data_IF_558040746686
#
_entry.id   IF_558040746686
#
_cell.length_a   1.000
_cell.length_b   1.000
_cell.length_c   1.000
_cell.angle_alpha   90.00
_cell.angle_beta   90.00
_cell.angle_gamma   90.00
#
_symmetry.space_group_name_H-M   'P 1'
#
loop_
_entity.id
_entity.type
_entity.pdbx_description
1 polymer ?
#
# COMPACT_ATOMS: atom_id res chain seq x y z
N UNK A 1 -10.93 -6.22 0.73
CA UNK A 1 -9.75 -6.35 0.07
C UNK A 1 -10.04 -5.41 -1.22
N UNK A 2 -10.00 -4.20 -1.52
CA UNK A 2 -9.96 -3.86 -2.91
C UNK A 2 -9.04 -3.88 -3.84
N UNK A 3 -9.62 -4.44 -5.21
CA UNK A 3 -8.80 -4.32 -6.48
C UNK A 3 -8.37 -3.05 -6.78
N UNK A 4 -6.82 -3.06 -5.96
CA UNK A 4 -6.48 -1.43 -6.71
C UNK A 4 -5.71 -1.47 -8.00
N UNK A 5 -5.97 -2.94 -8.79
CA UNK A 5 -5.09 -2.69 -9.92
C UNK A 5 -6.39 -2.86 -11.28
N UNK A 6 -7.44 -2.84 -10.75
CA UNK A 6 -8.72 -3.29 -11.26
C UNK A 6 -9.01 -1.42 -10.79
N UNK A 7 -9.04 -0.89 -10.26
CA UNK A 7 -9.61 0.94 -10.21
C UNK A 7 -8.45 1.44 -10.60
N UNK A 8 -7.34 1.50 -10.61
CA UNK A 8 -6.21 2.19 -11.48
C UNK A 8 -5.63 2.35 -12.16
N UNK A 9 -5.37 0.61 -12.45
CA UNK A 9 -4.83 0.23 -13.84
C UNK A 9 -3.34 -0.78 -13.45
N UNK A 10 -3.16 -1.57 -14.33
CA UNK A 10 -2.21 -2.62 -14.62
C UNK A 10 -1.08 -1.55 -14.56
N UNK A 11 0.28 -1.92 -13.81
CA UNK A 11 1.39 -1.72 -13.99
C UNK A 11 2.60 -2.72 -13.68
N UNK A 12 3.74 -2.76 -14.43
CA UNK A 12 4.84 -4.16 -14.91
C UNK A 12 5.69 -3.18 -14.90
N UNK A 13 6.69 -4.44 -13.97
CA UNK A 13 7.69 -3.95 -14.11
C UNK A 13 8.65 -4.70 -15.32
N UNK A 14 9.61 -3.73 -15.26
CA UNK A 14 10.62 -3.19 -16.68
C UNK A 14 11.36 -4.72 -17.16
N UNK A 15 12.34 -5.33 -15.40
CA UNK A 15 12.66 -6.50 -15.21
C UNK A 15 11.79 -7.84 -16.05
N UNK A 16 10.84 -7.75 -15.57
CA UNK A 16 9.89 -8.56 -15.72
C UNK A 16 9.38 -8.72 -16.82
N UNK A 17 8.65 -7.77 -17.82
CA UNK A 17 8.65 -7.13 -19.27
C UNK A 17 9.85 -7.93 -19.81
N UNK A 18 10.93 -7.57 -20.01
CA UNK A 18 11.97 -8.27 -20.46
C UNK A 18 12.39 -9.89 -19.74
N UNK A 19 11.93 -10.23 -19.15
CA UNK A 19 12.42 -11.78 -18.91
C UNK A 19 10.95 -12.37 -19.42
N UNK A 20 10.26 -11.94 -19.80
CA UNK A 20 8.53 -12.28 -20.76
C UNK A 20 9.22 -12.06 -22.05
N UNK A 21 9.79 -11.57 -22.44
CA UNK A 21 9.98 -10.60 -23.61
C UNK A 21 8.77 -9.94 -24.58
N UNK A 22 8.15 -9.26 -23.54
CA UNK A 22 7.42 -8.50 -23.68
C UNK A 22 8.20 -6.84 -24.53
N UNK A 23 8.02 -6.48 -25.10
CA UNK A 23 8.57 -5.18 -25.97
C UNK A 23 8.33 -4.28 -25.12
N UNK A 24 9.23 -3.02 -25.07
CA UNK A 24 9.40 -2.15 -23.99
C UNK A 24 8.37 -1.27 -24.16
N UNK A 25 7.88 -0.81 -25.72
CA UNK A 25 6.15 -0.98 -26.23
C UNK A 25 5.15 -0.89 -25.68
N UNK A 26 5.11 -2.37 -25.36
CA UNK A 26 4.05 -2.90 -25.24
C UNK A 26 3.97 -3.39 -23.22
N UNK A 27 4.99 -2.99 -22.46
CA UNK A 27 5.20 -2.97 -21.25
C UNK A 27 4.09 -1.88 -20.75
N UNK A 28 3.22 -1.87 -20.06
CA UNK A 28 2.56 -0.90 -19.10
C UNK A 28 3.21 -0.28 -18.08
N UNK A 29 4.70 0.05 -18.29
CA UNK A 29 5.44 0.79 -16.89
C UNK A 29 4.56 1.83 -15.96
N UNK A 30 3.94 2.28 -16.75
CA UNK A 30 2.81 3.38 -15.65
C UNK A 30 1.48 3.00 -15.71
N UNK A 31 1.17 3.59 -14.25
CA UNK A 31 -0.83 3.22 -14.44
C UNK A 31 -0.78 4.59 -15.22
N UNK A 32 -2.06 4.56 -16.35
CA UNK A 32 -2.62 4.91 -16.80
C UNK A 32 -4.20 5.29 -16.96
N UNK A 33 -4.59 4.49 -16.07
CA UNK A 33 -5.97 3.99 -15.34
C UNK A 33 -6.33 2.54 -15.77
N UNK A 34 -7.72 2.90 -15.43
CA UNK A 34 -8.33 1.26 -15.33
C UNK A 34 -8.33 0.47 -16.75
N UNK A 35 -8.33 -0.97 -17.14
CA UNK A 35 -8.80 -1.55 -18.15
C UNK A 35 -10.44 -1.48 -18.34
N UNK A 36 -11.23 -1.88 -17.46
CA UNK A 36 -12.23 -1.17 -17.42
C UNK A 36 -12.89 -0.62 -16.37
N UNK A 37 -13.21 0.40 -16.98
CA UNK A 37 -13.77 1.90 -15.99
C UNK A 37 -15.01 1.55 -15.60
N UNK A 38 -16.23 0.87 -16.26
CA UNK A 38 -17.27 0.39 -15.51
C UNK A 38 -16.85 -0.26 -14.03
N UNK A 39 -16.48 -1.89 -14.35
CA UNK A 39 -15.65 -2.19 -13.43
C UNK A 39 -15.29 -1.41 -12.08
N UNK A 40 -14.35 -0.44 -12.72
CA UNK A 40 -13.64 0.04 -11.53
C UNK A 40 -14.76 1.11 -10.83
N UNK A 41 -15.33 2.00 -11.68
CA UNK A 41 -16.38 2.44 -10.75
C UNK A 41 -17.05 2.17 -10.27
N UNK A 42 -17.89 0.46 -10.15
CA UNK A 42 -18.68 0.01 -9.81
C UNK A 42 -17.29 -0.51 -8.28
N UNK A 43 -16.23 -0.51 -8.45
CA UNK A 43 -15.73 -0.88 -6.94
C UNK A 43 -15.43 0.06 -6.36
N UNK A 44 -15.56 1.60 -6.89
CA UNK A 44 -15.47 2.56 -6.02
C UNK A 44 -16.70 3.05 -5.54
N UNK A 45 -17.71 3.10 -5.85
CA UNK A 45 -18.95 2.95 -5.81
C UNK A 45 -19.56 1.78 -4.77
N UNK A 46 -18.79 0.66 -4.21
CA UNK A 46 -18.99 -0.12 -3.29
C UNK A 46 -18.21 0.35 -1.82
N UNK A 47 -17.53 0.44 -2.50
CA UNK A 47 -16.43 0.70 -1.50
C UNK A 47 -16.62 2.34 -0.69
N UNK A 48 -17.00 2.83 -1.20
CA UNK A 48 -17.85 4.58 -0.53
C UNK A 48 -18.89 4.12 0.32
N UNK A 49 -19.61 2.89 -0.10
CA UNK A 49 -21.05 2.31 0.78
C UNK A 49 -20.80 2.03 1.58
N UNK A 50 -19.54 1.03 1.58
CA UNK A 50 -19.14 0.25 2.63
C UNK A 50 -18.29 1.10 4.08
N UNK A 51 -17.71 2.15 3.47
CA UNK A 51 -17.17 3.47 4.00
C UNK A 51 -18.51 3.97 5.22
N UNK A 52 -19.27 4.27 4.63
CA UNK A 52 -20.26 5.47 4.91
C UNK A 52 -20.84 4.23 5.92
N UNK A 53 -21.52 3.22 5.27
CA UNK A 53 -22.01 2.34 6.62
C UNK A 53 -21.72 1.54 7.52
N UNK A 54 -20.83 1.97 7.57
CA UNK A 54 -19.53 0.62 8.49
C UNK A 54 -19.80 1.45 10.18
N UNK A 55 -20.27 0.78 10.91
CA UNK A 55 -20.42 1.36 12.28
C UNK A 55 -19.21 0.57 13.20
N UNK A 56 -17.80 -0.01 12.67
CA UNK A 56 -17.26 -0.79 13.18
C UNK A 56 -16.16 0.54 14.28
N UNK A 57 -15.30 0.11 15.35
CA UNK A 57 -14.53 0.77 16.02
C UNK A 57 -13.18 0.74 15.48
N UNK A 58 -12.69 -0.01 14.75
CA UNK A 58 -11.63 0.22 13.53
C UNK A 58 -12.25 0.11 12.47
N UNK A 59 -11.57 0.43 11.37
CA UNK A 59 -12.34 0.48 9.94
C UNK A 59 -10.67 0.15 9.18
N UNK A 60 -9.97 -1.22 8.37
CA UNK A 60 -9.25 -1.04 7.54
C UNK A 60 -9.31 -1.27 6.27
N UNK A 61 -8.52 -0.85 5.72
CA UNK A 61 -8.86 -0.87 4.16
C UNK A 61 -7.47 -1.51 3.56
N UNK A 62 -7.88 -2.42 3.00
CA UNK A 62 -6.16 -3.35 2.09
C UNK A 62 -6.31 -3.01 0.67
N UNK A 63 -5.69 -2.78 0.10
CA UNK A 63 -5.54 -3.21 -1.17
C UNK A 63 -4.05 -3.26 -1.75
N UNK A 64 -3.28 -3.41 -3.06
CA UNK A 64 -2.44 -3.81 -3.56
C UNK A 64 -1.44 -3.02 -3.57
N UNK A 65 -1.95 -1.85 -3.97
CA UNK A 65 -1.34 -0.78 -4.53
C UNK A 65 -0.97 -0.04 -3.02
N UNK A 66 0.45 0.44 -3.13
CA UNK A 66 0.28 1.16 -1.41
C UNK A 66 -0.22 2.79 -1.42
N UNK A 67 -0.94 3.28 -1.44
CA UNK A 67 -1.08 5.20 -1.35
C UNK A 67 0.35 5.98 -1.23
N UNK A 68 0.60 5.55 0.03
CA UNK A 68 2.55 6.01 0.13
C UNK A 68 3.38 5.00 0.32
N UNK A 69 4.10 5.27 -0.86
CA UNK A 69 5.27 3.96 -0.47
C UNK A 69 6.67 5.11 -0.33
N UNK A 70 7.90 4.73 -0.18
CA UNK A 70 9.08 5.57 -0.40
C UNK A 70 9.84 4.61 -1.30
N UNK A 71 9.44 3.35 -1.50
CA UNK A 71 10.62 2.05 -2.06
C UNK A 71 10.36 2.04 -3.51
N UNK A 72 10.43 0.92 -4.28
CA UNK A 72 10.46 1.03 -5.54
C UNK A 72 10.01 1.65 -6.25
N UNK A 73 8.48 1.18 -6.42
CA UNK A 73 7.29 1.70 -6.80
C UNK A 73 6.78 3.30 -6.21
N UNK A 74 6.86 3.10 -5.15
CA UNK A 74 6.43 4.98 -4.88
C UNK A 74 4.75 4.69 -4.56
N UNK A 75 4.48 5.98 -4.43
CA UNK A 75 3.14 6.28 -3.89
C UNK A 75 2.33 6.28 -5.60
N UNK A 76 0.95 6.05 -5.23
CA UNK A 76 0.37 5.26 -6.25
C UNK A 76 -1.23 6.75 -6.47
N UNK A 77 -0.56 7.88 -7.17
CA UNK A 77 -1.50 8.74 -7.88
C UNK A 77 -2.47 8.79 -7.69
N UNK A 78 -3.20 7.52 -8.36
CA UNK A 78 -4.54 7.65 -8.75
C UNK A 78 -5.27 6.89 -7.09
N UNK A 79 -4.73 6.90 -5.99
CA UNK A 79 -5.46 6.20 -4.80
C UNK A 79 -5.22 7.13 -3.87
N UNK A 80 -3.65 8.22 -4.22
CA UNK A 80 -3.70 9.45 -3.70
C UNK A 80 -4.81 10.28 -3.85
N UNK A 81 -4.77 10.37 -5.16
CA UNK A 81 -5.89 11.34 -5.48
C UNK A 81 -7.38 10.82 -5.65
N UNK A 82 -7.68 9.61 -5.11
CA UNK A 82 -9.22 9.34 -5.13
C UNK A 82 -9.63 8.40 -4.08
N UNK A 83 -8.69 7.77 -3.32
CA UNK A 83 -9.08 7.01 -2.10
C UNK A 83 -8.54 7.58 -0.61
N UNK A 84 -7.54 8.64 -0.63
CA UNK A 84 -7.04 9.09 0.01
C UNK A 84 -8.33 9.74 0.87
N UNK A 85 -8.68 10.98 -0.01
CA UNK A 85 -9.92 11.43 0.52
C UNK A 85 -11.16 10.53 1.13
N UNK A 86 -11.64 9.63 0.68
CA UNK A 86 -12.54 9.08 1.50
C UNK A 86 -11.96 8.33 2.45
N UNK A 87 -10.45 7.87 2.92
CA UNK A 87 -9.70 7.09 4.25
C UNK A 87 -10.33 8.01 5.03
N UNK A 88 -9.72 9.79 4.50
CA UNK A 88 -10.01 10.64 5.66
C UNK A 88 -11.05 11.05 6.13
N UNK A 89 -12.09 11.14 5.07
CA UNK A 89 -13.60 11.45 5.73
C UNK A 89 -14.29 10.61 6.56
N UNK A 90 -14.09 9.08 6.35
CA UNK A 90 -14.56 8.20 7.16
C UNK A 90 -13.65 7.72 8.06
N UNK A 91 -12.76 8.31 8.62
CA UNK A 91 -11.77 8.27 9.73
C UNK A 91 -11.40 6.13 9.69
N UNK A 92 -10.88 6.53 8.16
CA UNK A 92 -10.21 4.69 8.36
C UNK A 92 -8.95 4.43 9.34
N UNK A 93 -8.62 4.09 10.03
CA UNK A 93 -7.78 3.30 11.17
C UNK A 93 -6.47 3.19 10.49
N UNK A 94 -6.57 2.03 9.23
CA UNK A 94 -5.58 1.33 8.89
C UNK A 94 -5.45 1.68 6.86
N UNK A 95 -5.00 2.08 6.64
CA UNK A 95 -4.63 1.27 4.87
C UNK A 95 -3.91 0.44 4.90
N UNK A 96 -3.84 -0.54 4.14
CA UNK A 96 -2.61 -1.86 4.66
C UNK A 96 -2.65 -2.55 3.20
N UNK A 97 -1.38 -2.66 2.44
CA UNK A 97 -0.76 -2.32 1.29
C UNK A 97 -0.05 -3.77 0.96
N UNK A 98 0.21 -4.17 -0.13
CA UNK A 98 1.42 -4.81 -0.59
C UNK A 98 1.07 -6.54 -0.95
N UNK A 99 1.69 -7.19 -0.31
CA UNK A 99 0.95 -8.79 -0.63
C UNK A 99 0.30 -9.20 1.01
N UNK A 100 -0.69 -8.78 0.82
CA UNK A 100 -1.23 -8.58 1.91
C UNK A 100 -2.68 -10.06 1.96
N UNK A 101 -1.57 -11.39 2.55
CA UNK A 101 -2.22 -12.20 2.37
C UNK A 101 -3.14 -12.29 4.17
N UNK A 102 -4.10 -11.81 3.74
CA UNK A 102 -5.21 -12.32 5.56
C UNK A 102 -5.06 -13.61 5.70
N UNK A 103 -4.75 -14.21 6.85
CA UNK A 103 -4.87 -15.10 7.86
C UNK A 103 -5.72 -14.48 8.63
N UNK A 104 -6.89 -14.21 8.48
CA UNK A 104 -7.62 -13.63 9.85
C UNK A 104 -8.54 -15.34 10.03
N UNK A 105 -8.16 -15.54 11.71
CA UNK A 105 -9.09 -15.89 12.38
C UNK A 105 -10.64 -15.97 12.28
N UNK A 106 -10.93 -15.81 10.85
CA UNK A 106 -13.14 -15.86 10.71
C UNK A 106 -12.94 -15.81 9.52
N UNK A 107 -13.80 -16.82 9.22
CA UNK A 107 -14.10 -17.24 8.13
C UNK A 107 -14.27 -16.32 6.63
N UNK A 108 -12.96 -16.12 6.11
CA UNK A 108 -13.60 -15.63 4.38
C UNK A 108 -12.68 -16.47 3.54
N UNK A 109 -12.97 -16.49 2.18
CA UNK A 109 -12.64 -16.94 1.01
C UNK A 109 -11.14 -16.71 0.79
N UNK A 110 -10.19 -17.67 0.70
CA UNK A 110 -8.75 -17.12 -0.18
C UNK A 110 -9.14 -17.22 -2.05
N UNK A 111 -9.02 -16.10 -2.52
CA UNK A 111 -8.68 -15.71 -3.79
C UNK A 111 -7.00 -16.76 -4.43
N UNK A 112 -7.12 -17.98 -4.71
CA UNK A 112 -6.10 -18.24 -4.64
C UNK A 112 -5.97 -18.08 -6.45
N UNK A 113 -4.80 -17.28 -6.86
CA UNK A 113 -4.17 -17.09 -8.08
C UNK A 113 -4.08 -15.77 -8.71
N UNK A 114 -3.50 -14.78 -8.03
CA UNK A 114 -3.75 -13.56 -8.09
C UNK A 114 -2.81 -12.72 -7.82
N UNK A 115 -1.36 -13.63 -7.44
CA UNK A 115 -0.29 -13.28 -6.70
C UNK A 115 0.90 -12.71 -7.35
N UNK A 116 1.08 -12.26 -8.79
CA UNK A 116 2.41 -11.94 -9.10
C UNK A 116 2.01 -10.69 -10.30
N UNK A 117 2.01 -9.64 -9.69
CA UNK A 117 1.67 -8.10 -10.28
C UNK A 117 2.43 -7.40 -8.92
N UNK A 118 3.15 -5.70 -9.03
CA UNK A 118 4.10 -5.54 -8.25
C UNK A 118 3.48 -4.73 -7.39
N UNK A 119 4.21 -4.59 -6.21
CA UNK A 119 4.09 -4.11 -4.53
C UNK A 119 5.41 -3.77 -3.99
N UNK A 120 5.87 -2.42 -3.29
CA UNK A 120 6.73 -2.50 -2.89
C UNK A 120 7.20 -3.82 -1.85
N UNK A 121 7.84 -3.98 -2.20
CA UNK A 121 8.51 -5.42 -1.53
C UNK A 121 9.62 -5.10 -0.21
N UNK A 122 9.05 -4.17 0.43
CA UNK A 122 9.32 -3.90 1.90
C UNK A 122 8.35 -3.63 3.06
N UNK A 123 9.01 -3.52 3.90
CA UNK A 123 7.74 -3.48 5.12
C UNK A 123 7.69 -1.66 5.33
N UNK A 124 6.55 -0.73 5.19
CA UNK A 124 6.89 0.56 5.51
C UNK A 124 5.56 1.11 6.90
N UNK A 125 5.77 1.78 7.94
CA UNK A 125 4.94 2.52 8.35
C UNK A 125 5.45 3.88 8.41
N UNK A 126 4.00 4.70 7.69
CA UNK A 126 3.64 5.75 7.17
C UNK A 126 2.80 6.65 8.02
N UNK A 127 3.25 7.42 8.65
CA UNK A 127 2.26 8.26 9.53
C UNK A 127 2.16 10.12 9.26
N UNK A 128 1.48 10.58 7.97
CA UNK A 128 1.46 11.76 8.03
C UNK A 128 0.56 12.88 9.18
N UNK A 129 1.20 13.78 9.78
CA UNK A 129 1.39 14.62 10.50
C UNK A 129 -0.24 15.30 10.39
N UNK A 130 -1.30 15.06 11.21
CA UNK A 130 -2.66 15.61 11.19
C UNK A 130 -3.75 15.19 10.72
N UNK A 131 -3.14 13.82 10.24
CA UNK A 131 -4.17 12.36 9.53
C UNK A 131 -4.22 11.90 10.43
N UNK A 132 -5.53 10.82 10.89
CA UNK A 132 -6.02 10.29 11.39
C UNK A 132 -5.62 8.52 10.41
N UNK A 133 -5.96 8.52 9.67
CA UNK A 133 -5.21 7.13 9.08
C UNK A 133 -3.51 6.57 8.71
N UNK A 134 -3.03 5.84 9.23
CA UNK A 134 -2.17 5.18 9.13
C UNK A 134 -2.18 4.33 7.82
N UNK A 135 -0.41 4.46 7.42
CA UNK A 135 -0.23 3.71 6.19
C UNK A 135 0.65 2.89 6.12
N UNK A 136 0.31 1.41 5.77
CA UNK A 136 1.23 0.12 6.32
C UNK A 136 1.41 -0.58 5.02
N UNK A 137 2.36 -0.71 4.25
CA UNK A 137 3.20 -2.05 3.34
C UNK A 137 3.50 -3.17 3.72
N UNK A 138 3.23 -4.24 3.75
CA UNK A 138 3.61 -5.70 3.96
C UNK A 138 3.75 -6.56 2.97
N UNK A 139 4.60 -5.75 1.93
CA UNK A 139 4.97 -6.47 0.94
C UNK A 139 6.54 -7.08 0.71
N UNK A 140 7.07 -7.15 1.70
CA UNK A 140 8.52 -7.57 2.10
C UNK A 140 8.26 -8.90 2.62
N UNK A 141 7.13 -9.67 2.19
CA UNK A 141 7.33 -11.38 2.67
C UNK A 141 8.27 -12.87 2.20
N UNK A 142 8.38 -12.10 0.85
CA UNK A 142 8.93 -13.16 -0.20
C UNK A 142 10.35 -13.05 -0.77
N UNK A 143 9.67 -11.42 -1.57
CA UNK A 143 11.27 -11.04 -1.44
C UNK A 143 11.00 -9.63 -1.24
N UNK A 144 12.54 -9.03 -0.75
CA UNK A 144 13.00 -7.92 -0.26
C UNK A 144 13.86 -6.75 -1.09
N UNK A 145 13.66 -6.06 -0.95
CA UNK A 145 13.86 -4.34 -1.56
C UNK A 145 13.75 -3.73 -0.39
N UNK A 146 15.31 -3.12 -0.33
CA UNK A 146 15.53 -1.78 0.61
C UNK A 146 15.75 -0.87 0.06
N UNK A 147 14.84 -0.33 -1.32
CA UNK A 147 14.82 0.87 -1.84
C UNK A 147 14.53 1.82 -1.02
N UNK A 148 15.30 2.74 -1.65
CA UNK A 148 14.01 4.39 -0.73
C UNK A 148 14.37 5.44 -2.16
N UNK A 149 13.91 4.95 -3.12
CA UNK A 149 14.10 5.64 -4.54
C UNK A 149 12.80 6.67 -4.37
N UNK A 150 11.88 6.61 -4.07
CA UNK A 150 10.93 7.69 -3.67
C UNK A 150 10.80 8.45 -2.34
N UNK A 151 11.90 8.69 -1.41
CA UNK A 151 12.55 9.54 -0.42
C UNK A 151 12.68 10.53 -0.70
N UNK A 152 12.03 11.35 -0.17
CA UNK A 152 12.15 13.21 -0.24
C UNK A 152 13.58 13.69 -0.51
N UNK A 153 14.70 13.01 0.15
CA UNK A 153 15.94 13.70 0.78
C UNK A 153 16.79 13.06 -0.70
N UNK A 154 16.84 12.73 -1.98
CA UNK A 154 17.48 12.14 -2.77
C UNK A 154 16.75 12.79 -3.64
N UNK A 155 15.98 13.66 -4.24
CA UNK A 155 15.07 14.14 -5.12
C UNK A 155 16.04 15.48 -5.01
N UNK A 156 16.49 16.26 -4.04
CA UNK A 156 16.82 17.42 -4.16
C UNK A 156 18.40 17.40 -4.64
N UNK A 157 18.90 15.99 -5.67
CA UNK A 157 20.18 16.13 -6.31
C UNK A 157 20.32 15.96 -7.18
N UNK A 158 19.02 15.32 -8.16
CA UNK A 158 19.18 14.99 -9.71
C UNK A 158 18.15 15.73 -10.57
N UNK A 159 18.00 16.97 -11.11
CA UNK A 159 16.91 17.77 -11.51
C UNK A 159 16.22 17.08 -12.89
N UNK A 160 16.27 15.92 -13.41
CA UNK A 160 16.03 14.92 -14.37
C UNK A 160 14.92 14.42 -14.49
N UNK A 161 15.12 13.61 -13.59
CA UNK A 161 13.58 12.90 -13.21
C UNK A 161 12.31 13.29 -12.87
N UNK A 162 12.06 14.96 -13.63
CA UNK A 162 10.84 15.90 -12.95
C UNK A 162 9.73 15.50 -13.70
N UNK A 163 9.36 14.44 -14.47
CA UNK A 163 8.11 14.18 -14.87
C UNK A 163 7.41 12.95 -14.24
N UNK A 164 6.50 12.86 -13.86
CA UNK A 164 5.28 11.87 -13.24
C UNK A 164 5.01 11.31 -12.30
N UNK A 165 5.95 11.78 -11.01
CA UNK A 165 5.46 11.63 -9.38
C UNK A 165 5.40 12.86 -8.95
N UNK A 166 5.37 14.24 -9.27
CA UNK A 166 5.44 15.65 -9.04
C UNK A 166 3.68 15.57 -8.01
N UNK A 167 3.12 14.57 -8.33
CA UNK A 167 1.47 15.03 -7.98
C UNK A 167 1.35 14.20 -6.71
N UNK A 168 1.84 12.91 -6.46
CA UNK A 168 2.30 12.67 -4.78
C UNK A 168 2.95 12.26 -4.40
N UNK A 169 3.23 13.49 -3.82
CA UNK A 169 4.70 14.06 -2.91
C UNK A 169 4.48 13.30 -1.40
N UNK A 170 4.87 12.27 -0.76
CA UNK A 170 4.91 12.04 0.71
C UNK A 170 5.35 12.86 1.41
N UNK A 171 4.12 13.04 2.37
CA UNK A 171 4.76 13.77 3.39
C UNK A 171 5.74 14.37 4.22
N UNK A 172 6.48 15.03 4.40
CA UNK A 172 7.57 15.64 4.73
C UNK A 172 7.42 14.80 6.96
N UNK A 173 8.60 13.91 7.30
CA UNK A 173 8.08 13.29 8.67
C UNK A 173 7.41 12.37 8.87
N UNK A 174 6.99 12.08 7.52
CA UNK A 174 5.71 10.45 7.72
C UNK A 174 6.29 9.57 7.77
N UNK A 175 7.51 9.36 7.73
CA UNK A 175 7.94 7.71 7.08
C UNK A 175 8.82 7.82 8.77
N UNK A 176 8.05 6.49 9.78
CA UNK A 176 8.07 5.71 10.93
C UNK A 176 8.97 5.18 10.74
N UNK A 177 8.81 4.04 9.92
CA UNK A 177 9.33 2.63 9.96
C UNK A 177 9.83 1.96 8.49
N UNK A 178 11.13 1.97 7.78
CA UNK A 178 11.25 1.11 6.86
C UNK A 178 12.20 -0.17 6.97
N UNK A 179 11.68 -1.42 6.69
CA UNK A 179 12.99 -2.29 6.35
C UNK A 179 12.59 -3.38 6.08
N UNK A 180 13.22 -4.38 5.65
CA UNK A 180 13.12 -5.71 4.74
C UNK A 180 14.71 -6.45 4.96
N UNK A 181 14.01 -7.76 5.20
CA UNK A 181 15.69 -8.72 4.99
C UNK A 181 15.20 -9.73 4.61
N UNK A 182 15.06 -10.65 5.82
CA UNK A 182 15.10 -12.69 4.82
C UNK A 182 13.44 -12.81 4.91
N UNK A 183 12.53 -11.57 4.06
CA UNK A 183 11.21 -11.55 4.39
C UNK A 183 10.18 -11.84 5.86
N UNK A 184 9.57 -11.65 5.68
CA UNK A 184 8.30 -11.36 7.17
C UNK A 184 7.10 -11.25 7.17
N UNK A 185 6.72 -10.30 8.41
CA UNK A 185 5.16 -10.32 8.44
C UNK A 185 4.69 -9.43 9.21
N UNK A 186 3.32 -9.11 8.90
CA UNK A 186 3.02 -7.36 9.81
C UNK A 186 2.01 -8.88 10.89
N UNK A 187 1.95 -8.19 12.47
CA UNK A 187 0.61 -9.01 13.14
C UNK A 187 -0.15 -7.90 13.35
N UNK A 188 -1.38 -7.70 13.11
CA UNK A 188 -1.82 -6.72 13.59
C UNK A 188 -3.07 -7.61 14.90
N UNK A 189 -2.47 -6.62 16.03
CA UNK A 189 -3.51 -6.66 17.20
C UNK A 189 -4.22 -5.64 17.98
N UNK A 190 -5.35 -6.39 17.72
CA UNK A 190 -6.88 -5.00 18.21
C UNK A 190 -7.70 -5.67 19.24
N UNK A 191 -7.68 -4.95 20.25
CA UNK A 191 -8.24 -4.64 21.36
C UNK A 191 -9.00 -3.47 21.72
N UNK A 192 -8.89 -3.25 23.01
CA UNK A 192 -9.37 -1.55 23.25
C UNK A 192 -8.70 -0.48 22.09
N UNK A 193 -7.72 -1.05 22.27
CA UNK A 193 -6.46 -0.51 21.07
C UNK A 193 -5.81 -1.50 19.54
N UNK A 194 -5.59 -0.63 18.54
CA UNK A 194 -5.32 -1.38 17.33
C UNK A 194 -3.57 -1.23 17.51
N UNK A 195 -2.76 -1.92 17.17
CA UNK A 195 -1.32 -1.62 16.52
C UNK A 195 -1.21 -2.56 15.49
N UNK A 196 -0.31 -2.35 14.70
CA UNK A 196 0.81 -3.18 14.06
C UNK A 196 2.19 -4.00 14.58
N UNK A 197 2.78 -4.60 14.85
CA UNK A 197 3.53 -5.64 14.90
C UNK A 197 4.39 -5.62 13.43
N UNK A 198 5.72 -5.59 13.30
CA UNK A 198 6.72 -5.72 12.24
C UNK A 198 7.31 -7.06 12.43
N UNK A 199 7.41 -7.63 11.83
CA UNK A 199 8.78 -9.31 12.09
C UNK A 199 9.11 -9.45 10.66
N UNK A 200 10.41 -9.13 10.48
CA UNK A 200 11.46 -9.44 9.66
C UNK A 200 12.37 -10.01 9.96
N UNK A 201 13.06 -11.25 8.95
CA UNK A 201 14.41 -11.49 8.98
C UNK A 201 14.18 -13.08 10.05
N UNK A 202 15.22 -13.36 10.34
CA UNK A 202 15.22 -15.28 10.86
C UNK A 202 15.15 -14.40 12.40
N UNK A 203 14.64 -13.77 12.82
CA UNK A 203 14.30 -13.23 14.06
C UNK A 203 12.93 -13.24 14.29
N UNK A 204 12.83 -13.84 15.48
CA UNK A 204 11.33 -13.69 16.26
C UNK A 204 10.53 -12.86 17.31
N UNK A 205 11.67 -11.55 17.31
CA UNK A 205 12.23 -10.41 17.84
C UNK A 205 10.98 -9.08 17.03
N UNK A 206 10.11 -8.61 17.32
CA UNK A 206 9.47 -7.45 17.31
C UNK A 206 10.70 -6.81 16.45
N UNK A 207 10.66 -6.01 15.41
CA UNK A 207 11.37 -4.98 14.56
C UNK A 207 10.76 -3.32 14.68
N UNK A 208 9.74 -3.76 14.94
CA UNK A 208 8.94 -2.36 15.12
C UNK A 208 7.46 -2.26 15.61
N UNK A 209 6.94 -1.32 16.49
CA UNK A 209 5.71 -1.86 16.76
C UNK A 209 5.28 -0.27 16.70
N UNK A 210 4.28 -0.18 16.04
CA UNK A 210 3.99 1.50 15.62
C UNK A 210 2.86 1.66 17.10
N UNK A 211 3.18 3.20 17.24
CA UNK A 211 1.72 3.67 18.56
C UNK A 211 0.51 2.68 18.50
N UNK A 212 -0.20 2.94 19.37
CA UNK A 212 -1.43 2.43 19.80
C UNK A 212 -2.69 3.26 19.03
N UNK A 213 -3.42 2.77 18.41
CA UNK A 213 -4.62 3.66 17.50
C UNK A 213 -5.63 3.54 18.38
N UNK A 214 -6.13 4.48 18.42
CA UNK A 214 -7.49 4.71 19.34
C UNK A 214 -8.75 4.28 18.31
N UNK A 215 -9.91 3.64 19.24
CA UNK A 215 -10.97 3.37 18.56
C UNK A 215 -11.53 4.81 17.64
N UNK A 216 -12.10 4.81 16.51
CA UNK A 216 -12.93 6.28 15.76
C UNK A 216 -13.92 6.45 16.22
N UNK A 217 -14.16 6.13 17.67
CA UNK A 217 -15.71 6.83 17.82
C UNK A 217 -15.15 6.62 19.70
#
# INVERSE_FOLDING_TARGET
>A
MIDTVIMCGQQQDQKDCEKRGIPLSECKLEITGPEDKETADDEWQWLQQQLQQSTADFLIVCGHYPVYSIAEHGPTACLVDQLEPWLLQYNVTAYVAGHVCFYIYVYMYVYKNMCMYMFDHTFEYINVPGQYVNYIVTGGAHECDNSTEHELFKKKKNAVFKNFCEQANIPENSLRFHGCEEGGFVRLHAQDTLSFTFYYGSDTNAQYVTPEFSPRK
#
